data_IF_352828889633
#
_entry.id   IF_352828889633
#
_cell.length_a   1.000
_cell.length_b   1.000
_cell.length_c   1.000
_cell.angle_alpha   90.00
_cell.angle_beta   90.00
_cell.angle_gamma   90.00
#
_symmetry.space_group_name_H-M   'P 1'
#
loop_
_entity.id
_entity.type
_entity.pdbx_description
1 polymer ?
#
# COMPACT_ATOMS: atom_id res chain seq x y z
N UNK A 1 -10.35 23.71 17.82
CA UNK A 1 -9.31 23.36 18.67
C UNK A 1 -9.19 21.99 18.14
N UNK A 2 -8.90 20.90 17.73
CA UNK A 2 -9.09 19.68 16.79
C UNK A 2 -8.36 18.75 18.30
N UNK A 3 -9.20 17.83 18.41
CA UNK A 3 -8.98 16.55 19.41
C UNK A 3 -8.13 16.20 19.21
N UNK A 4 -7.08 16.90 19.86
CA UNK A 4 -5.39 16.23 20.22
C UNK A 4 -5.86 14.36 20.50
N UNK A 5 -5.63 13.48 19.98
CA UNK A 5 -6.03 12.37 19.66
C UNK A 5 -4.78 11.96 20.95
N UNK A 6 -4.69 11.13 21.61
CA UNK A 6 -3.47 10.52 21.95
C UNK A 6 -2.70 9.71 21.88
N UNK A 7 -1.05 9.45 22.13
CA UNK A 7 0.09 8.58 21.79
C UNK A 7 -0.63 7.13 21.06
N UNK A 8 -1.58 6.44 21.98
CA UNK A 8 -1.72 5.24 21.86
C UNK A 8 -2.55 5.01 20.49
N UNK A 9 -3.99 6.05 20.40
CA UNK A 9 -4.66 6.80 18.94
C UNK A 9 -3.55 6.12 17.96
N UNK A 10 -2.45 7.44 17.93
CA UNK A 10 -1.97 7.07 16.65
C UNK A 10 -0.97 6.22 16.61
N UNK A 11 -0.75 5.77 17.65
CA UNK A 11 0.32 4.15 17.73
C UNK A 11 -0.85 3.07 16.91
N UNK A 12 -1.90 2.97 17.62
CA UNK A 12 -3.12 2.09 16.92
C UNK A 12 -3.46 2.17 15.21
N UNK A 13 -3.79 3.87 15.04
CA UNK A 13 -3.78 4.29 13.51
C UNK A 13 -2.62 3.94 12.69
N UNK A 14 -1.36 3.94 12.78
CA UNK A 14 -0.05 3.53 12.27
C UNK A 14 -0.09 1.68 11.80
N UNK A 15 -0.68 0.91 13.25
CA UNK A 15 -0.64 -0.72 12.55
C UNK A 15 -1.87 -0.73 12.23
N UNK A 16 -3.01 0.36 11.92
CA UNK A 16 -4.09 0.00 11.13
C UNK A 16 -3.61 -0.12 10.00
N UNK A 17 -2.70 0.92 9.72
CA UNK A 17 -2.22 1.17 8.32
C UNK A 17 -1.12 0.25 7.50
N UNK A 18 -0.25 0.19 8.52
CA UNK A 18 -0.02 -1.24 8.08
C UNK A 18 -0.03 -1.79 7.79
N UNK A 19 -1.67 -2.76 8.30
CA UNK A 19 -1.92 -4.08 8.33
C UNK A 19 -2.82 -3.64 6.56
N UNK A 20 -3.44 -2.51 6.64
CA UNK A 20 -3.79 -2.33 4.95
C UNK A 20 -3.02 -2.47 4.08
N UNK A 21 -2.15 -1.94 4.17
CA UNK A 21 -0.49 -2.66 2.98
C UNK A 21 -0.69 -3.76 3.07
N UNK A 22 -0.42 -4.90 3.91
CA UNK A 22 -0.62 -6.15 3.95
C UNK A 22 -1.92 -6.49 3.27
N UNK A 23 -3.21 -6.36 3.05
CA UNK A 23 -4.73 -6.57 2.41
C UNK A 23 -4.11 -5.92 1.08
N UNK A 24 -3.93 -4.70 0.88
CA UNK A 24 -3.49 -4.32 -0.79
C UNK A 24 -2.82 -5.17 -1.19
N UNK A 25 -1.43 -5.81 -0.31
CA UNK A 25 -0.15 -6.38 -1.00
C UNK A 25 -1.09 -7.45 -1.20
N UNK A 26 -2.17 -8.31 -0.65
CA UNK A 26 -2.63 -9.41 -0.93
C UNK A 26 -3.56 -9.31 -2.18
N UNK A 27 -4.10 -8.25 -2.34
CA UNK A 27 -4.80 -7.89 -3.71
C UNK A 27 -4.28 -7.73 -4.44
N UNK A 28 -2.97 -7.25 -4.31
CA UNK A 28 -2.08 -7.52 -5.41
C UNK A 28 -1.66 -8.68 -6.02
N UNK A 29 -1.32 -9.50 -5.20
CA UNK A 29 -1.09 -10.71 -5.31
C UNK A 29 -2.13 -11.56 -6.08
N UNK A 30 -3.15 -11.34 -5.90
CA UNK A 30 -3.89 -11.57 -6.28
C UNK A 30 -4.71 -11.36 -8.01
N UNK A 31 -4.24 -9.76 -7.71
CA UNK A 31 -4.44 -9.53 -9.61
C UNK A 31 -3.15 -10.07 -10.42
N UNK A 32 -1.84 -9.80 -9.84
CA UNK A 32 -0.91 -10.78 -10.33
C UNK A 32 -0.89 -12.24 -10.75
N UNK A 33 -1.52 -13.28 -9.94
CA UNK A 33 -1.61 -14.14 -10.32
C UNK A 33 -3.05 -14.22 -10.95
N UNK A 34 -3.74 -13.40 -11.28
CA UNK A 34 -5.00 -13.94 -12.29
C UNK A 34 -4.08 -13.21 -13.97
N UNK A 35 -3.28 -12.32 -13.59
CA UNK A 35 -2.76 -11.28 -14.99
C UNK A 35 -1.48 -12.50 -15.15
N UNK A 36 -0.91 -13.27 -14.75
CA UNK A 36 0.00 -14.39 -14.86
C UNK A 36 -0.16 -15.80 -15.22
N UNK A 37 -1.22 -16.13 -14.70
CA UNK A 37 -2.04 -17.48 -14.81
C UNK A 37 -2.74 -17.76 -15.76
N UNK A 38 -3.38 -18.82 -16.00
CA UNK A 38 -4.02 -19.21 -16.93
C UNK A 38 -4.71 -18.35 -17.87
N UNK A 39 -5.52 -17.24 -17.27
CA UNK A 39 -6.55 -16.23 -17.79
C UNK A 39 -5.54 -15.24 -18.28
N UNK A 40 -4.10 -14.99 -18.16
CA UNK A 40 -3.35 -14.36 -18.51
C UNK A 40 -2.26 -15.20 -19.76
N UNK A 41 -2.17 -15.92 -19.94
CA UNK A 41 -1.33 -16.86 -20.78
C UNK A 41 -2.08 -16.82 -22.52
N UNK A 42 -3.44 -16.48 -21.85
CA UNK A 42 -4.73 -16.47 -23.24
C UNK A 42 -4.32 -15.03 -23.43
N UNK A 43 -5.06 -14.09 -22.20
CA UNK A 43 -5.16 -12.99 -22.62
C UNK A 43 -4.13 -11.99 -22.96
N UNK A 44 -3.01 -12.74 -23.05
CA UNK A 44 -1.78 -12.19 -23.36
C UNK A 44 -0.78 -12.67 -24.10
N UNK A 45 -1.42 -13.61 -24.80
CA UNK A 45 -0.75 -14.35 -26.10
C UNK A 45 -0.79 -13.77 -27.02
N UNK A 46 -2.01 -13.28 -27.31
CA UNK A 46 -2.53 -12.52 -27.94
C UNK A 46 -2.46 -10.75 -28.39
N UNK A 47 -2.45 -10.70 -27.38
CA UNK A 47 -2.36 -9.29 -27.14
C UNK A 47 -0.67 -8.88 -26.98
N UNK A 48 -0.21 -7.46 -27.66
CA UNK A 48 1.05 -7.31 -27.69
C UNK A 48 1.51 -7.66 -26.61
N UNK A 49 3.31 -7.76 -26.77
CA UNK A 49 3.87 -7.78 -25.50
C UNK A 49 4.45 -6.87 -24.79
N UNK A 50 3.72 -5.63 -24.75
CA UNK A 50 3.86 -4.20 -24.81
C UNK A 50 3.28 -4.27 -23.32
N UNK A 51 1.94 -4.68 -23.27
CA UNK A 51 1.01 -4.75 -22.55
C UNK A 51 0.90 -5.28 -21.10
N UNK A 52 1.57 -6.48 -21.47
CA UNK A 52 2.12 -7.65 -20.24
C UNK A 52 3.28 -6.72 -19.63
N UNK A 53 4.20 -6.10 -20.37
CA UNK A 53 5.14 -5.86 -19.84
C UNK A 53 5.10 -4.45 -19.16
N UNK A 54 3.86 -3.08 -19.21
CA UNK A 54 3.28 -2.01 -18.76
C UNK A 54 2.54 -2.71 -17.06
N UNK A 55 1.94 -4.04 -17.53
CA UNK A 55 1.08 -4.73 -16.24
C UNK A 55 2.47 -5.10 -14.94
N UNK A 56 3.52 -5.84 -15.84
CA UNK A 56 4.23 -6.11 -14.54
C UNK A 56 5.09 -5.10 -13.79
N UNK A 57 5.52 -4.21 -14.74
CA UNK A 57 6.07 -2.84 -14.29
C UNK A 57 4.63 -2.16 -13.46
N UNK A 58 3.90 -1.70 -13.47
CA UNK A 58 3.00 -1.17 -12.30
C UNK A 58 2.42 -2.35 -11.18
N UNK A 59 2.73 -3.68 -11.63
CA UNK A 59 2.75 -4.33 -10.30
C UNK A 59 3.92 -4.32 -9.23
N UNK A 60 4.87 -4.59 -10.07
CA UNK A 60 6.27 -4.57 -9.21
C UNK A 60 5.92 -2.64 -8.56
N UNK A 61 5.80 -1.99 -9.27
CA UNK A 61 5.91 -0.71 -8.48
C UNK A 61 5.33 -0.30 -7.39
N UNK A 62 3.59 -1.07 -7.40
CA UNK A 62 2.76 -0.54 -6.66
C UNK A 62 3.29 -1.39 -5.35
N UNK A 63 3.37 -2.91 -5.48
CA UNK A 63 4.25 -3.47 -4.62
C UNK A 63 5.55 -3.26 -4.15
N UNK A 64 6.65 -2.59 -4.48
CA UNK A 64 7.51 -1.64 -4.15
C UNK A 64 6.89 -0.31 -3.07
N UNK A 65 5.99 0.43 -3.45
CA UNK A 65 5.64 1.45 -3.05
C UNK A 65 4.61 1.02 -1.89
N UNK A 66 3.68 0.32 -1.77
CA UNK A 66 3.03 -0.55 -0.54
C UNK A 66 3.90 -1.31 0.47
N UNK A 67 4.98 -2.27 0.28
CA UNK A 67 6.05 -2.49 1.06
C UNK A 67 7.09 -1.49 1.78
N UNK A 68 7.17 -0.18 1.06
CA UNK A 68 8.16 0.70 1.64
C UNK A 68 7.37 1.40 2.66
N UNK A 69 5.85 1.46 2.30
CA UNK A 69 4.58 2.02 3.24
C UNK A 69 4.35 1.49 4.64
N UNK A 70 3.97 0.22 4.11
CA UNK A 70 4.24 -1.09 5.20
C UNK A 70 5.27 -0.57 6.34
N UNK A 71 6.63 -1.18 5.87
CA UNK A 71 8.33 -0.63 6.76
C UNK A 71 7.95 0.85 7.67
N UNK A 72 7.67 1.33 7.13
CA UNK A 72 7.20 3.49 7.90
C UNK A 72 6.73 3.23 8.64
N UNK A 73 5.65 3.00 8.61
CA UNK A 73 3.96 2.62 9.48
C UNK A 73 4.27 2.07 10.52
N UNK A 74 5.10 0.89 10.07
CA UNK A 74 5.53 -0.45 11.03
C UNK A 74 6.88 0.86 12.23
N UNK A 75 7.96 1.02 12.00
CA UNK A 75 9.04 1.52 12.08
C UNK A 75 8.13 2.47 13.04
N UNK A 76 7.59 3.28 12.65
CA UNK A 76 6.94 5.19 13.10
C UNK A 76 5.99 4.48 14.38
N UNK A 77 5.23 3.12 14.41
CA UNK A 77 4.55 2.27 15.69
C UNK A 77 5.24 2.21 16.48
N UNK A 78 6.52 1.82 16.79
CA UNK A 78 7.68 0.76 17.02
C UNK A 78 8.05 2.18 17.52
N UNK A 79 8.40 3.18 17.16
CA UNK A 79 9.39 3.72 17.54
C UNK A 79 8.57 5.02 18.74
N UNK A 80 7.62 4.92 18.64
CA UNK A 80 5.89 5.35 19.79
C UNK A 80 6.33 4.66 20.58
N UNK A 81 6.10 3.18 20.67
CA UNK A 81 6.19 2.50 21.70
C UNK A 81 7.49 2.77 22.68
N UNK A 82 8.65 2.31 22.10
CA UNK A 82 9.71 2.44 22.59
C UNK A 82 9.96 3.48 23.42
N UNK A 83 9.51 4.55 22.79
CA UNK A 83 9.42 6.12 23.46
C UNK A 83 8.51 6.23 24.81
N UNK A 84 7.75 5.71 24.20
CA UNK A 84 6.89 5.09 25.84
C UNK A 84 7.21 4.35 27.36
N UNK A 85 7.90 3.16 26.45
CA UNK A 85 8.54 2.64 27.24
C UNK A 85 9.81 3.14 28.10
N UNK A 86 10.60 3.48 27.41
CA UNK A 86 11.31 4.80 28.02
C UNK A 86 10.99 5.77 29.03
N UNK A 87 10.07 5.78 28.90
CA UNK A 87 9.55 6.90 29.89
C UNK A 87 9.53 8.23 29.45
N UNK A 88 9.93 8.75 28.12
CA UNK A 88 10.06 9.79 27.47
C UNK A 88 8.90 10.39 27.38
N UNK A 89 7.18 9.87 26.72
CA UNK A 89 5.95 10.09 27.12
C UNK A 89 5.29 8.82 27.64
N UNK A 90 3.78 9.09 28.38
CA UNK A 90 3.08 8.14 28.76
C UNK A 90 2.14 8.09 27.23
N UNK A 91 1.62 6.73 26.94
CA UNK A 91 0.50 6.71 25.87
C UNK A 91 -0.50 7.19 25.81
N UNK A 92 -1.12 7.97 27.01
CA UNK A 92 -2.30 8.58 27.09
C UNK A 92 -2.28 10.18 27.13
N UNK A 93 -0.40 10.56 27.03
CA UNK A 93 -0.54 11.99 26.98
C UNK A 93 -1.09 12.52 25.35
N UNK A 94 -1.53 13.64 25.60
CA UNK A 94 -1.77 14.77 24.36
C UNK A 94 -0.84 14.24 23.05
N UNK A 95 -0.92 13.76 22.12
CA UNK A 95 0.05 13.66 20.50
C UNK A 95 0.75 15.22 20.33
N UNK A 96 0.39 16.32 20.58
CA UNK A 96 0.36 17.90 20.02
C UNK A 96 1.72 17.89 21.40
N UNK A 97 2.25 17.23 22.87
CA UNK A 97 3.25 17.63 23.41
C UNK A 97 4.46 17.13 23.03
N UNK A 98 4.55 16.18 22.00
CA UNK A 98 5.61 15.52 21.66
C UNK A 98 5.84 15.81 20.11
N UNK A 99 6.85 16.60 20.01
CA UNK A 99 7.14 16.92 18.10
C UNK A 99 7.37 15.98 17.44
N UNK A 100 6.64 14.91 17.44
CA UNK A 100 7.01 13.60 16.56
C UNK A 100 6.78 13.87 15.17
N UNK A 101 7.83 13.94 14.28
CA UNK A 101 7.40 14.01 12.88
C UNK A 101 6.74 13.29 12.03
N UNK A 102 5.74 13.51 11.64
CA UNK A 102 4.22 12.70 10.78
C UNK A 102 5.40 11.86 9.47
N UNK A 103 5.29 10.69 9.94
CA UNK A 103 5.57 10.29 8.39
C UNK A 103 4.91 10.61 6.50
N UNK A 104 5.32 11.77 6.90
CA UNK A 104 5.20 12.24 5.68
C UNK A 104 5.04 11.09 4.16
N UNK A 105 6.13 11.07 4.16
CA UNK A 105 7.25 10.42 3.26
C UNK A 105 6.17 9.02 3.05
N UNK A 106 6.04 8.56 4.49
CA UNK A 106 5.66 7.42 4.03
C UNK A 106 3.49 7.06 3.83
N UNK A 107 3.22 7.89 3.88
CA UNK A 107 1.47 8.58 3.84
C UNK A 107 1.86 8.81 2.10
N UNK A 108 2.77 9.69 1.58
CA UNK A 108 2.55 10.27 0.47
C UNK A 108 2.67 8.37 -0.57
N UNK A 109 4.03 7.64 -0.55
CA UNK A 109 4.06 6.80 -0.83
C UNK A 109 2.96 5.50 -0.73
N UNK A 110 2.29 5.55 0.37
CA UNK A 110 0.76 4.82 0.20
C UNK A 110 -0.41 4.64 -0.47
N UNK A 111 -0.50 6.45 -0.64
CA UNK A 111 -1.35 7.17 -1.25
C UNK A 111 -0.78 6.73 -2.72
N UNK A 112 0.36 6.90 -3.43
CA UNK A 112 0.83 6.59 -4.85
C UNK A 112 0.51 4.89 -5.02
N UNK A 113 1.11 3.91 -3.67
CA UNK A 113 1.12 2.88 -4.40
C UNK A 113 -0.51 2.34 -4.25
N UNK A 114 -1.39 2.99 -3.42
CA UNK A 114 -3.16 2.70 -3.65
C UNK A 114 -3.82 2.97 -5.07
N UNK A 115 -3.39 4.30 -5.37
CA UNK A 115 -3.55 4.55 -6.60
C UNK A 115 -2.88 3.45 -7.99
N UNK A 116 -1.74 3.18 -7.97
CA UNK A 116 -1.39 2.56 -8.74
C UNK A 116 -1.97 0.83 -8.67
N UNK A 117 -2.12 0.61 -7.77
CA UNK A 117 -3.10 -0.34 -7.15
C UNK A 117 -4.41 -0.39 -8.04
N UNK A 118 -5.24 0.72 -8.66
CA UNK A 118 -5.71 0.97 -8.93
C UNK A 118 -6.01 0.84 -10.89
N UNK A 119 -4.77 1.48 -10.80
CA UNK A 119 -4.41 1.16 -12.15
C UNK A 119 -3.80 0.43 -12.79
N UNK A 120 -3.45 -0.49 -12.18
CA UNK A 120 -2.73 -1.89 -12.34
C UNK A 120 -4.07 -2.70 -12.60
N UNK A 121 -5.21 -2.57 -11.83
CA UNK A 121 -6.42 -3.51 -11.99
C UNK A 121 -7.43 -2.76 -13.21
N UNK A 122 -7.23 -2.26 -13.25
CA UNK A 122 -8.04 -1.20 -14.25
C UNK A 122 -7.32 -1.34 -15.53
N UNK A 123 -5.80 -1.42 -15.55
CA UNK A 123 -5.03 -2.20 -16.63
C UNK A 123 -5.84 -3.34 -16.95
N UNK A 124 -6.12 -4.40 -16.45
CA UNK A 124 -6.39 -5.71 -16.53
C UNK A 124 -7.50 -5.67 -17.13
N UNK A 125 -8.42 -5.09 -16.53
CA UNK A 125 -9.85 -5.21 -17.12
C UNK A 125 -9.53 -4.16 -18.65
N UNK A 126 -8.83 -3.64 -19.00
CA UNK A 126 -8.34 -2.70 -20.20
C UNK A 126 -8.40 -4.14 -21.06
N UNK A 127 -7.59 -4.86 -20.96
CA UNK A 127 -6.89 -6.12 -21.61
C UNK A 127 -7.56 -7.35 -21.79
N UNK A 128 -8.38 -7.28 -20.50
CA UNK A 128 -9.38 -8.22 -20.72
C UNK A 128 -10.79 -8.02 -21.67
N UNK A 129 -11.23 -6.86 -22.07
CA UNK A 129 -11.86 -6.27 -22.39
C UNK A 129 -11.44 -6.28 -24.13
N UNK A 130 -10.41 -5.70 -24.42
CA UNK A 130 -9.98 -6.03 -25.72
C UNK A 130 -9.67 -7.04 -26.36
N UNK A 131 -9.21 -8.47 -25.61
CA UNK A 131 -9.44 -9.92 -26.14
C UNK A 131 -10.46 -10.07 -26.13
N UNK A 132 -11.77 -9.84 -25.59
CA UNK A 132 -13.04 -10.09 -25.97
C UNK A 132 -13.60 -9.52 -27.04
N UNK A 133 -12.76 -8.09 -27.41
CA UNK A 133 -13.44 -7.68 -28.56
C UNK A 133 -13.10 -8.05 -29.86
N UNK A 134 -11.91 -8.19 -29.65
CA UNK A 134 -10.98 -9.33 -30.56
C UNK A 134 -11.04 -10.67 -30.99
N UNK A 135 -11.41 -11.79 -30.72
CA UNK A 135 -12.04 -12.67 -30.82
C UNK A 135 -13.93 -13.08 -30.94
#
# INVERSE_FOLDING_TARGET
MAATGTFERQSEKYQRRAQLCTYLAGGLAGIALFGAGDVGNGLFSDVKPFYRAVFFTLAFSTGACLGMSYSGFQWAATVLRRLADDGVFRMTDPYDAVTYPAPMRTEFTYRIGSVLLCLTGAWLLVTAWIDVAAG
#
